data_IF_078939408344
#
_entry.id   IF_078939408344
#
_cell.length_a   1.000
_cell.length_b   1.000
_cell.length_c   1.000
_cell.angle_alpha   90.00
_cell.angle_beta   90.00
_cell.angle_gamma   90.00
#
_symmetry.space_group_name_H-M   'P 1'
#
loop_
_entity.id
_entity.type
_entity.pdbx_description
1 polymer ?
#
# COMPACT_ATOMS: atom_id res chain seq x y z
N UNK A 1 -25.68 13.00 8.48
CA UNK A 1 -25.53 13.90 8.15
C UNK A 1 -24.17 14.44 9.34
N UNK A 2 -23.37 14.40 9.59
CA UNK A 2 -22.16 14.62 10.47
C UNK A 2 -21.22 14.54 9.73
N UNK A 3 -20.73 15.40 8.50
CA UNK A 3 -19.71 15.47 7.80
C UNK A 3 -19.61 17.12 7.61
N UNK A 4 -20.38 17.70 8.69
CA UNK A 4 -19.89 19.32 8.20
C UNK A 4 -18.67 20.25 8.92
N UNK A 5 -18.09 19.81 10.27
CA UNK A 5 -17.25 19.88 11.08
C UNK A 5 -15.47 19.57 10.99
N UNK A 6 -15.46 19.21 10.32
CA UNK A 6 -13.28 19.30 10.40
C UNK A 6 -12.87 20.89 10.21
N UNK A 7 -12.90 21.72 10.96
CA UNK A 7 -12.49 22.49 11.38
C UNK A 7 -11.13 22.43 10.65
N UNK A 8 -10.50 22.47 9.73
CA UNK A 8 -8.90 22.25 9.59
C UNK A 8 -8.00 23.83 10.08
N UNK A 9 -8.61 24.51 10.43
CA UNK A 9 -8.16 25.46 10.95
C UNK A 9 -7.62 25.22 12.56
N UNK A 10 -7.67 24.67 13.04
CA UNK A 10 -6.95 24.46 14.59
C UNK A 10 -6.31 23.01 14.71
N UNK A 11 -4.63 23.48 14.88
CA UNK A 11 -4.01 22.23 14.61
C UNK A 11 -3.99 21.18 15.92
N UNK A 12 -4.41 20.20 15.68
CA UNK A 12 -4.07 19.10 16.77
C UNK A 12 -2.94 19.49 17.55
N UNK A 13 -2.67 19.76 18.61
CA UNK A 13 -1.21 20.44 18.78
C UNK A 13 -0.25 19.63 19.07
N UNK A 14 -0.51 17.97 19.36
CA UNK A 14 0.31 17.07 19.62
C UNK A 14 0.60 16.65 18.02
N UNK A 15 -0.12 15.85 17.52
CA UNK A 15 -0.06 15.28 16.30
C UNK A 15 1.09 15.83 15.26
N UNK A 16 0.79 17.08 15.20
CA UNK A 16 1.07 18.66 14.08
C UNK A 16 2.69 18.62 14.81
N UNK A 17 2.43 18.98 16.15
CA UNK A 17 4.59 19.08 16.64
C UNK A 17 5.26 17.63 16.36
N UNK A 18 4.59 16.50 16.50
CA UNK A 18 5.09 14.82 16.36
C UNK A 18 5.69 15.64 14.46
N UNK A 19 4.56 15.52 13.59
CA UNK A 19 5.49 15.87 12.77
C UNK A 19 6.44 17.04 12.05
N UNK A 20 6.26 17.89 12.82
CA UNK A 20 7.00 19.15 12.68
C UNK A 20 8.08 18.59 12.96
N UNK A 21 8.59 17.90 14.39
CA UNK A 21 9.86 17.27 15.11
C UNK A 21 10.69 16.52 14.27
N UNK A 22 9.68 15.04 12.92
CA UNK A 22 9.94 14.31 12.18
C UNK A 22 10.36 15.16 10.49
N UNK A 23 9.65 16.48 10.31
CA UNK A 23 10.05 17.08 9.47
C UNK A 23 11.54 18.14 9.73
N UNK A 24 12.01 18.32 10.89
CA UNK A 24 12.63 19.10 11.56
C UNK A 24 14.27 18.42 11.44
N UNK A 25 14.99 17.32 10.65
CA UNK A 25 16.08 17.03 10.72
C UNK A 25 16.35 16.67 9.38
N UNK A 26 17.47 17.89 9.04
CA UNK A 26 18.33 17.55 7.78
C UNK A 26 17.74 17.36 6.57
N UNK A 27 18.63 18.02 5.41
CA UNK A 27 18.61 17.89 3.94
C UNK A 27 17.99 16.79 2.92
N UNK A 28 17.50 17.19 2.38
CA UNK A 28 17.02 16.18 1.27
C UNK A 28 17.38 15.02 0.61
N UNK A 29 18.22 14.19 1.22
CA UNK A 29 18.78 13.07 0.72
C UNK A 29 17.84 12.01 0.68
N UNK A 30 18.31 11.38 -0.75
CA UNK A 30 17.78 10.18 -1.13
C UNK A 30 17.26 9.45 0.27
N UNK A 31 18.16 8.84 0.96
CA UNK A 31 18.37 8.06 1.65
C UNK A 31 17.22 8.51 2.64
N UNK A 32 16.76 9.47 3.34
CA UNK A 32 16.07 10.78 3.98
C UNK A 32 14.25 10.37 3.56
N UNK A 33 14.11 10.46 2.37
CA UNK A 33 13.15 9.77 1.84
C UNK A 33 12.26 8.81 2.09
N UNK A 34 13.60 7.52 2.11
CA UNK A 34 13.21 5.65 2.58
C UNK A 34 12.99 6.09 3.85
N UNK A 35 13.37 6.73 4.35
CA UNK A 35 13.35 6.41 5.82
C UNK A 35 12.14 7.27 6.50
N UNK A 36 11.55 8.52 5.96
CA UNK A 36 10.47 9.20 5.96
C UNK A 36 9.10 7.96 5.60
N UNK A 37 9.23 7.27 4.39
CA UNK A 37 8.38 6.52 4.09
C UNK A 37 8.07 5.05 4.82
N UNK A 38 9.59 4.51 5.44
CA UNK A 38 9.30 3.76 6.38
C UNK A 38 8.84 3.98 7.85
N UNK A 39 8.84 5.31 7.84
CA UNK A 39 8.43 6.14 9.34
C UNK A 39 6.79 5.79 8.95
N UNK A 40 5.98 6.81 7.96
CA UNK A 40 4.78 6.31 7.57
C UNK A 40 4.21 5.30 7.61
N UNK A 41 4.83 4.25 6.72
CA UNK A 41 4.46 2.81 7.28
C UNK A 41 4.26 2.15 9.25
N UNK A 42 5.51 3.01 9.15
CA UNK A 42 5.23 2.44 11.01
C UNK A 42 3.70 3.30 11.93
N UNK A 43 3.22 5.02 11.91
CA UNK A 43 2.31 5.10 12.21
C UNK A 43 1.29 4.54 12.10
N UNK A 44 0.75 3.88 11.41
CA UNK A 44 -0.83 3.35 11.94
C UNK A 44 -0.54 1.74 12.63
N UNK A 45 0.13 1.48 13.01
CA UNK A 45 0.95 0.54 14.03
C UNK A 45 0.67 1.24 15.43
N UNK A 46 1.62 2.08 15.50
CA UNK A 46 1.62 3.15 16.84
C UNK A 46 0.28 3.40 17.20
N UNK A 47 -0.41 3.75 16.28
CA UNK A 47 -1.55 4.76 16.46
C UNK A 47 -2.68 3.95 16.54
N UNK A 48 -2.63 2.33 16.62
CA UNK A 48 -3.61 1.59 17.22
C UNK A 48 -4.17 1.65 18.20
N UNK A 49 -2.97 1.58 19.71
CA UNK A 49 -2.83 2.14 20.57
C UNK A 49 -3.22 2.77 21.32
N UNK A 50 -3.83 4.06 20.22
CA UNK A 50 -4.39 5.47 21.01
C UNK A 50 -5.62 5.64 20.58
N UNK A 51 -6.83 5.58 21.79
CA UNK A 51 -8.17 5.57 21.41
C UNK A 51 -7.93 7.48 21.23
N UNK A 52 -9.94 7.43 20.45
CA UNK A 52 -9.95 8.45 20.09
C UNK A 52 -9.43 9.55 19.11
N UNK A 53 -9.52 10.99 18.95
CA UNK A 53 -9.01 10.89 17.08
C UNK A 53 -7.84 10.68 16.05
N UNK A 54 -6.84 9.83 16.86
CA UNK A 54 -5.95 9.00 16.99
C UNK A 54 -6.06 8.08 15.85
N UNK A 55 -7.27 7.37 16.20
CA UNK A 55 -8.04 6.30 15.12
C UNK A 55 -8.36 6.57 13.35
N UNK A 56 -8.89 8.65 13.81
CA UNK A 56 -8.89 8.67 12.15
C UNK A 56 -7.87 9.57 11.49
N UNK A 57 -6.91 9.68 12.17
CA UNK A 57 -5.45 9.94 11.67
C UNK A 57 -4.80 8.63 11.41
N UNK A 58 -4.87 7.63 12.06
CA UNK A 58 -4.82 5.81 11.64
C UNK A 58 -5.04 5.83 10.58
N UNK A 59 -6.16 5.82 10.33
CA UNK A 59 -7.29 5.41 9.43
C UNK A 59 -6.88 6.29 8.04
N UNK A 60 -6.52 7.29 8.08
CA UNK A 60 -5.97 8.40 7.04
C UNK A 60 -4.76 7.61 6.60
N UNK A 61 -3.89 7.29 7.33
CA UNK A 61 -2.17 6.96 7.54
C UNK A 61 -2.15 5.35 6.38
N UNK A 62 -3.27 4.88 6.62
CA UNK A 62 -4.03 3.50 6.02
C UNK A 62 -4.42 3.54 5.10
N UNK A 63 -5.55 4.17 4.65
CA UNK A 63 -6.05 4.72 3.31
C UNK A 63 -4.71 5.26 2.20
N UNK A 64 -4.00 6.15 2.65
CA UNK A 64 -2.90 6.29 2.15
C UNK A 64 -1.86 5.34 1.61
N UNK A 65 -1.57 3.95 2.54
CA UNK A 65 -0.68 3.50 2.01
C UNK A 65 -1.44 2.55 0.96
N UNK A 66 -2.72 1.96 1.31
CA UNK A 66 -3.44 1.31 -0.03
C UNK A 66 -3.72 2.30 -1.12
N UNK A 67 -3.55 3.39 -1.45
CA UNK A 67 -3.57 4.22 -2.49
C UNK A 67 -2.05 4.32 -2.65
N UNK A 68 -1.05 4.57 -1.91
CA UNK A 68 0.44 4.39 -2.51
C UNK A 68 0.91 3.14 -2.91
N UNK A 69 0.03 1.85 -2.70
CA UNK A 69 0.20 0.82 -3.01
C UNK A 69 0.18 0.55 -4.47
N UNK A 70 -0.82 1.24 -5.05
CA UNK A 70 -1.31 1.41 -6.53
C UNK A 70 -2.02 -0.05 -7.17
N UNK A 71 -1.95 -1.19 -6.29
CA UNK A 71 -2.19 -2.04 -6.96
C UNK A 71 -3.80 -2.50 -6.70
N UNK A 72 -4.62 -3.18 -7.66
CA UNK A 72 -5.55 -3.58 -7.46
C UNK A 72 -6.78 -4.09 -6.29
N UNK A 73 -5.67 -5.00 -5.80
CA UNK A 73 -5.99 -5.55 -4.34
C UNK A 73 -5.77 -4.66 -3.29
N UNK A 74 -4.73 -3.64 -3.25
CA UNK A 74 -4.69 -2.66 -1.94
C UNK A 74 -5.69 -1.33 -2.05
N UNK A 75 -6.39 -1.56 -3.88
CA UNK A 75 -7.52 -0.18 -3.94
C UNK A 75 -8.83 -1.13 -3.53
N UNK A 76 -8.88 -2.75 -3.60
CA UNK A 76 -10.47 -3.17 -3.35
C UNK A 76 -10.15 -3.80 -1.60
N UNK A 77 -8.91 -3.49 -1.24
CA UNK A 77 -8.91 -3.89 0.48
C UNK A 77 -9.19 -1.94 1.04
N UNK A 78 -8.32 -1.18 0.34
CA UNK A 78 -8.82 0.07 0.94
C UNK A 78 -10.32 0.67 0.84
N UNK A 79 -11.36 0.23 -0.19
CA UNK A 79 -12.51 0.23 -0.07
C UNK A 79 -13.44 -0.63 1.11
N UNK A 80 -12.82 -1.70 1.07
CA UNK A 80 -13.64 -2.51 2.08
C UNK A 80 -13.18 -1.69 3.50
N UNK A 81 -11.95 -1.20 3.99
CA UNK A 81 -11.58 -0.58 4.81
C UNK A 81 -12.48 0.59 5.10
N UNK A 82 -12.60 1.18 3.90
CA UNK A 82 -13.11 2.61 4.15
C UNK A 82 -15.01 2.34 4.25
N UNK A 83 -15.51 1.28 4.05
CA UNK A 83 -17.07 1.26 4.19
C UNK A 83 -17.29 -0.14 5.65
N UNK A 84 -16.41 -0.56 5.70
CA UNK A 84 -16.14 -1.11 7.32
C UNK A 84 -15.99 -0.34 8.39
N UNK A 85 -14.96 1.19 8.02
CA UNK A 85 -15.24 2.10 9.30
C UNK A 85 -16.18 3.20 9.19
N UNK A 86 -16.61 3.54 7.75
CA UNK A 86 -17.71 4.49 7.48
C UNK A 86 -18.66 4.13 7.52
N UNK A 87 -19.65 3.20 6.25
CA UNK A 87 -20.82 2.72 6.41
C UNK A 87 -21.60 2.60 7.20
N UNK A 88 -22.54 3.37 7.55
CA UNK A 88 -23.59 2.67 9.02
C UNK A 88 -23.96 2.02 8.91
N UNK A 89 -24.46 1.13 8.04
CA UNK A 89 -25.75 0.43 7.35
C UNK A 89 -25.00 -0.97 7.96
N UNK A 90 -25.99 -1.84 8.70
CA UNK A 90 -26.13 -2.96 9.53
C UNK A 90 -25.39 -4.01 8.46
N UNK A 91 -25.34 -4.19 7.54
CA UNK A 91 -25.33 -4.76 6.24
C UNK A 91 -23.45 -5.07 6.14
N UNK A 92 -22.89 -3.64 5.86
CA UNK A 92 -21.47 -3.34 5.83
C UNK A 92 -20.83 -3.59 7.19
N UNK A 93 -21.55 -4.06 8.21
CA UNK A 93 -20.06 -4.41 9.97
C UNK A 93 -19.60 -5.62 9.24
N UNK A 94 -19.84 -6.69 8.93
CA UNK A 94 -19.28 -7.95 8.88
C UNK A 94 -17.56 -7.68 7.57
N UNK A 95 -17.75 -6.62 7.02
CA UNK A 95 -16.80 -6.01 5.84
C UNK A 95 -15.28 -5.87 6.65
N UNK A 96 -14.61 -7.51 6.26
CA UNK A 96 -13.06 -7.03 6.28
C UNK A 96 -12.28 -6.95 5.38
N UNK A 97 -11.36 -5.95 5.88
CA UNK A 97 -10.00 -5.44 4.80
C UNK A 97 -8.90 -6.30 5.15
N UNK A 98 -8.12 -6.36 3.83
CA UNK A 98 -6.95 -7.02 3.71
C UNK A 98 -5.89 -6.16 4.31
N UNK A 99 -4.88 -6.42 4.93
CA UNK A 99 -3.72 -5.23 5.59
C UNK A 99 -3.06 -4.82 3.73
N UNK A 100 -2.56 -3.55 4.39
CA UNK A 100 -1.89 -2.79 2.92
C UNK A 100 -0.70 -4.32 2.42
N UNK A 101 -0.47 -4.22 1.08
CA UNK A 101 0.78 -5.69 0.57
C UNK A 101 1.39 -4.48 0.14
N UNK A 102 2.32 -4.32 0.35
CA UNK A 102 3.76 -3.62 -0.15
C UNK A 102 4.56 -4.37 -1.23
N UNK A 103 4.07 -4.13 -2.58
CA UNK A 103 4.50 -4.89 -3.76
C UNK A 103 6.94 -4.02 -3.93
N UNK A 104 7.49 -5.16 -4.15
CA UNK A 104 8.44 -4.15 -4.63
C UNK A 104 8.80 -3.36 -5.64
N UNK A 105 9.70 -2.58 -5.88
CA UNK A 105 9.88 -1.39 -6.88
C UNK A 105 10.68 -2.27 -8.12
N UNK A 106 11.14 -2.94 -7.97
CA UNK A 106 12.17 -4.30 -8.88
C UNK A 106 11.71 -5.13 -8.37
N UNK A 107 10.82 -6.21 -9.49
CA UNK A 107 10.97 -7.73 -9.26
C UNK A 107 10.95 -8.42 -10.28
N UNK A 108 10.46 -10.06 -10.65
CA UNK A 108 10.39 -10.70 -10.95
C UNK A 108 8.80 -11.07 -11.16
N UNK A 109 7.96 -10.80 -12.72
CA UNK A 109 6.87 -12.04 -12.50
C UNK A 109 7.00 -12.81 -13.26
N UNK A 110 6.15 -13.46 -13.42
CA UNK A 110 5.32 -14.90 -14.36
C UNK A 110 3.98 -15.03 -13.80
N UNK A 111 3.17 -15.44 -14.86
CA UNK A 111 1.42 -15.42 -14.25
C UNK A 111 1.54 -16.78 -13.59
N UNK A 112 2.44 -17.86 -13.48
CA UNK A 112 1.82 -18.95 -12.30
C UNK A 112 2.75 -18.58 -11.59
N UNK A 113 2.85 -17.81 -10.96
CA UNK A 113 3.43 -17.18 -9.67
C UNK A 113 1.71 -17.10 -8.78
N UNK A 114 1.80 -17.52 -7.48
CA UNK A 114 1.00 -17.02 -6.89
C UNK A 114 0.86 -16.23 -5.95
N UNK A 115 1.75 -15.31 -5.78
CA UNK A 115 2.28 -14.16 -5.75
C UNK A 115 2.34 -13.25 -6.75
N UNK A 116 2.02 -11.85 -6.88
CA UNK A 116 1.60 -10.99 -8.22
C UNK A 116 3.37 -10.70 -8.25
N UNK A 117 3.98 -10.46 -7.50
CA UNK A 117 5.44 -10.24 -7.82
C UNK A 117 6.57 -11.20 -6.67
N UNK A 118 7.95 -11.49 -7.24
CA UNK A 118 8.68 -12.02 -6.28
C UNK A 118 9.79 -10.88 -6.60
N UNK A 119 11.18 -11.15 -5.41
CA UNK A 119 11.93 -10.71 -5.86
C UNK A 119 13.33 -12.22 -5.75
N UNK A 120 12.89 -13.61 -5.65
CA UNK A 120 13.48 -14.05 -5.63
C UNK A 120 13.42 -15.41 -7.18
N UNK A 121 14.53 -15.15 -8.04
CA UNK A 121 14.54 -16.07 -9.19
C UNK A 121 14.35 -17.80 -8.83
N UNK A 122 14.37 -18.34 -7.16
CA UNK A 122 14.11 -19.81 -7.58
C UNK A 122 12.23 -19.78 -7.39
N UNK A 123 11.66 -18.70 -7.44
CA UNK A 123 10.05 -18.76 -7.25
C UNK A 123 9.57 -18.73 -8.49
N UNK A 124 10.31 -18.79 -9.72
CA UNK A 124 9.98 -18.43 -11.37
C UNK A 124 10.07 -20.00 -11.80
N UNK A 125 8.97 -20.24 -12.45
CA UNK A 125 9.18 -21.70 -13.09
C UNK A 125 10.28 -22.01 -14.16
N UNK A 126 10.53 -23.22 -13.74
CA UNK A 126 11.45 -23.73 -14.50
C UNK A 126 11.27 -24.41 -15.75
N UNK A 127 11.12 -24.76 -16.99
CA UNK A 127 10.57 -26.21 -17.72
C UNK A 127 11.65 -26.93 -17.55
N UNK A 128 11.40 -28.35 -17.47
CA UNK A 128 12.42 -29.19 -17.98
C UNK A 128 13.20 -29.04 -19.30
N UNK A 129 14.24 -29.53 -19.80
CA UNK A 129 15.35 -29.30 -20.80
C UNK A 129 15.04 -28.12 -21.65
N UNK A 130 14.80 -26.99 -20.88
CA UNK A 130 15.04 -25.55 -21.36
C UNK A 130 16.48 -24.98 -21.62
N UNK A 131 16.96 -24.65 -22.93
CA UNK A 131 18.10 -24.17 -23.45
C UNK A 131 18.55 -23.35 -23.32
N UNK A 132 17.28 -22.06 -22.75
CA UNK A 132 18.39 -20.60 -23.17
C UNK A 132 16.79 -20.01 -21.82
N UNK A 133 17.21 -18.47 -21.84
CA UNK A 133 15.98 -17.82 -21.00
C UNK A 133 16.01 -16.98 -21.46
N UNK A 134 14.68 -16.07 -21.86
CA UNK A 134 14.14 -14.85 -22.32
C UNK A 134 13.87 -13.97 -21.76
N UNK A 135 14.22 -13.13 -20.90
CA UNK A 135 13.65 -12.00 -20.28
C UNK A 135 12.96 -10.72 -20.88
N UNK A 136 11.46 -10.41 -20.11
CA UNK A 136 10.99 -9.28 -20.92
C UNK A 136 10.94 -8.65 -19.99
N UNK A 137 11.15 -7.52 -20.20
CA UNK A 137 11.56 -6.07 -19.24
C UNK A 137 9.83 -5.28 -19.29
N UNK A 138 9.29 -5.19 -17.95
CA UNK A 138 8.05 -4.85 -18.27
C UNK A 138 7.85 -3.74 -17.62
N UNK A 139 6.89 -2.64 -17.10
CA UNK A 139 5.96 -2.02 -16.48
C UNK A 139 5.76 -2.26 -15.13
N UNK A 140 5.94 -1.86 -14.28
CA UNK A 140 5.89 -2.57 -12.78
C UNK A 140 4.51 -2.25 -12.53
N UNK A 141 3.61 -1.08 -13.25
CA UNK A 141 2.23 -0.68 -13.26
C UNK A 141 1.11 -1.32 -13.88
N UNK A 142 1.22 -1.92 -14.77
CA UNK A 142 1.15 -2.67 -15.24
C UNK A 142 0.41 -4.58 -14.46
N UNK A 143 1.44 -4.76 -13.83
CA UNK A 143 1.60 -5.63 -12.76
C UNK A 143 0.77 -5.31 -12.19
N UNK A 144 0.64 -4.38 -11.50
CA UNK A 144 0.32 -3.87 -9.49
C UNK A 144 -1.14 -3.54 -10.61
N UNK A 145 -1.86 -2.95 -11.60
CA UNK A 145 -2.74 -3.24 -12.00
C UNK A 145 -3.65 -4.12 -12.46
N UNK A 146 -2.71 -5.46 -12.33
CA UNK A 146 -3.68 -6.96 -12.98
C UNK A 146 -3.80 -6.80 -14.66
N UNK A 147 -3.56 -5.60 -15.64
CA UNK A 147 -3.44 -6.20 -16.95
C UNK A 147 -2.25 -6.29 -17.18
N UNK A 148 -2.07 -7.45 -17.23
CA UNK A 148 -0.86 -8.33 -17.89
C UNK A 148 -1.21 -9.11 -18.97
N UNK A 149 -2.56 -9.21 -19.58
CA UNK A 149 -3.04 -10.54 -20.16
C UNK A 149 -2.00 -10.44 -21.56
N UNK A 150 -1.88 -9.06 -22.58
CA UNK A 150 -0.99 -9.66 -23.26
C UNK A 150 0.48 -9.60 -22.74
N UNK A 151 0.77 -9.46 -22.22
CA UNK A 151 2.75 -10.04 -21.39
C UNK A 151 2.24 -11.60 -21.09
N UNK A 152 1.50 -11.61 -20.59
CA UNK A 152 1.26 -13.67 -20.38
C UNK A 152 1.03 -14.17 -21.68
N UNK A 153 0.51 -13.84 -22.76
CA UNK A 153 0.29 -14.37 -24.10
C UNK A 153 1.61 -14.47 -24.66
N UNK A 154 2.51 -14.15 -24.06
CA UNK A 154 4.03 -14.26 -24.61
C UNK A 154 4.88 -14.83 -24.04
N UNK A 155 4.66 -15.13 -22.69
CA UNK A 155 5.56 -15.89 -21.86
C UNK A 155 4.95 -17.25 -21.86
N UNK A 156 3.96 -17.61 -22.29
CA UNK A 156 3.32 -18.96 -22.25
C UNK A 156 3.61 -19.92 -23.09
#
# INVERSE_FOLDING_TARGET
TKMGDLDMSKPASGAMAFLKKLRGAKEPSASSGQKQMALLRRLPKILRWIPGKAQDMRAWFLSMQYWLGGSDDNLEAMIRFLVSRYAAKAEWRGVKAAAPVDYPEVGLYHPALKARMTTNLADLPRPKGATATVGLLMLRSYILSADTAHYDAVIR
#
